data_IF_166142724144
#
_entry.id   IF_166142724144
#
_cell.length_a   1.000
_cell.length_b   1.000
_cell.length_c   1.000
_cell.angle_alpha   90.00
_cell.angle_beta   90.00
_cell.angle_gamma   90.00
#
_symmetry.space_group_name_H-M   'P 1'
#
loop_
_entity.id
_entity.type
_entity.pdbx_description
1 polymer ?
#
# COMPACT_ATOMS: atom_id res chain seq x y z
N UNK A 1 7.67 24.81 10.91
CA UNK A 1 5.92 24.95 10.35
C UNK A 1 5.51 24.18 11.62
N UNK A 2 4.18 24.80 11.44
CA UNK A 2 3.15 24.51 12.65
C UNK A 2 2.00 23.67 11.65
N UNK A 3 2.13 22.17 12.59
CA UNK A 3 1.20 21.36 11.93
C UNK A 3 0.00 21.32 12.25
N UNK A 4 -0.42 22.30 13.59
CA UNK A 4 -1.87 22.17 14.00
C UNK A 4 -1.74 21.11 14.98
N UNK A 5 -2.91 21.23 15.68
CA UNK A 5 -2.92 20.47 16.76
C UNK A 5 -3.55 19.05 16.02
N UNK A 6 -2.51 18.21 16.32
CA UNK A 6 -2.07 16.97 15.55
C UNK A 6 -2.66 15.55 16.85
N UNK A 7 -3.24 16.24 18.00
CA UNK A 7 -4.01 15.34 18.83
C UNK A 7 -5.35 15.72 18.30
N UNK A 8 -6.09 16.83 17.99
CA UNK A 8 -7.02 16.59 18.03
C UNK A 8 -7.58 16.35 16.18
N UNK A 9 -7.06 16.08 15.55
CA UNK A 9 -6.90 15.95 14.25
C UNK A 9 -6.85 14.08 14.38
N UNK A 10 -6.12 13.93 15.37
CA UNK A 10 -6.03 12.20 15.43
C UNK A 10 -7.11 11.89 16.20
N UNK A 11 -7.35 12.34 17.41
CA UNK A 11 -9.23 12.28 17.73
C UNK A 11 -10.20 11.90 16.71
N UNK A 12 -10.21 12.78 15.84
CA UNK A 12 -11.07 12.87 14.43
C UNK A 12 -10.86 11.41 13.66
N UNK A 13 -9.70 11.60 13.51
CA UNK A 13 -9.51 10.61 11.95
C UNK A 13 -8.29 9.17 12.35
N UNK A 14 -8.54 8.89 14.03
CA UNK A 14 -7.53 7.65 14.25
C UNK A 14 -6.23 7.27 13.50
N UNK A 15 -5.75 8.37 12.39
CA UNK A 15 -4.91 7.85 11.39
C UNK A 15 -3.46 7.62 12.30
N UNK A 16 -3.32 7.85 13.25
CA UNK A 16 -1.90 7.53 13.56
C UNK A 16 -1.94 6.63 15.27
N UNK A 17 -1.27 5.31 14.90
CA UNK A 17 -0.33 4.95 16.68
C UNK A 17 0.03 5.72 17.30
N UNK A 18 0.88 6.54 17.25
CA UNK A 18 1.52 7.35 17.49
C UNK A 18 2.41 8.43 17.01
N UNK A 19 2.59 9.61 17.46
CA UNK A 19 2.74 10.85 16.77
C UNK A 19 3.34 11.86 17.80
N UNK A 20 3.70 12.60 17.33
CA UNK A 20 4.75 13.94 18.21
C UNK A 20 3.59 14.93 18.76
N UNK A 21 4.18 14.75 20.16
CA UNK A 21 3.51 16.12 20.57
C UNK A 21 3.82 17.91 20.55
N UNK A 22 5.13 17.59 19.80
CA UNK A 22 5.31 19.14 19.28
C UNK A 22 4.61 19.64 17.82
N UNK A 23 3.96 20.78 18.48
CA UNK A 23 3.76 21.48 17.51
C UNK A 23 4.52 22.61 16.52
N UNK A 24 5.55 22.89 16.96
CA UNK A 24 6.57 23.60 16.41
C UNK A 24 7.26 22.59 15.56
N UNK A 25 7.36 22.27 14.90
CA UNK A 25 8.90 21.64 13.70
C UNK A 25 9.80 22.42 12.86
N UNK A 26 11.19 22.14 13.25
CA UNK A 26 12.15 23.11 12.60
C UNK A 26 12.46 22.68 11.68
N UNK A 27 11.73 21.47 10.84
CA UNK A 27 12.54 20.59 9.82
C UNK A 27 11.71 21.66 8.53
N UNK A 28 12.73 20.99 7.16
CA UNK A 28 12.44 21.21 5.92
C UNK A 28 10.80 20.82 5.46
N UNK A 29 10.24 20.19 5.96
CA UNK A 29 9.17 19.67 5.36
C UNK A 29 8.64 17.89 6.86
N UNK A 30 7.44 17.63 6.25
CA UNK A 30 7.02 16.85 7.25
C UNK A 30 6.87 15.73 6.91
N UNK A 31 6.95 14.39 7.19
CA UNK A 31 6.56 13.08 7.05
C UNK A 31 6.12 11.96 7.90
N UNK A 32 5.67 11.26 7.49
CA UNK A 32 5.09 9.80 8.84
C UNK A 32 5.25 8.72 7.94
N UNK A 33 5.33 7.70 9.05
CA UNK A 33 5.83 6.39 8.04
C UNK A 33 4.44 5.29 9.19
N UNK A 34 4.27 4.29 7.80
CA UNK A 34 3.92 3.41 8.56
C UNK A 34 4.46 2.18 9.44
N UNK A 35 2.85 2.06 10.62
CA UNK A 35 3.42 1.84 11.42
C UNK A 35 4.12 0.28 11.33
N UNK A 36 4.53 -0.05 10.68
CA UNK A 36 5.49 -1.32 10.23
C UNK A 36 6.70 -1.03 9.48
N UNK A 37 7.29 0.50 9.81
CA UNK A 37 8.45 0.58 9.66
C UNK A 37 9.03 1.16 10.84
N UNK A 38 9.99 0.54 11.04
CA UNK A 38 11.14 0.40 12.45
C UNK A 38 11.19 2.13 12.46
N UNK A 39 10.93 2.66 13.59
CA UNK A 39 11.76 3.83 14.09
C UNK A 39 12.10 4.12 15.53
N UNK A 40 13.04 4.74 16.19
CA UNK A 40 13.90 5.17 17.29
C UNK A 40 12.63 5.76 18.12
N UNK A 41 12.31 6.63 17.28
CA UNK A 41 11.46 7.65 18.37
C UNK A 41 10.12 7.09 18.84
N UNK A 42 9.59 6.04 17.96
CA UNK A 42 8.44 5.58 18.17
C UNK A 42 8.19 4.19 18.08
N UNK A 43 7.24 3.37 18.91
CA UNK A 43 6.99 1.96 18.95
C UNK A 43 6.35 1.46 17.66
N UNK A 44 7.19 0.57 17.21
CA UNK A 44 6.39 -0.07 15.44
C UNK A 44 5.66 -1.75 15.80
N UNK A 45 4.56 -0.96 16.04
CA UNK A 45 3.85 -2.33 16.28
C UNK A 45 2.52 -3.36 14.99
N UNK A 46 2.88 -2.58 14.14
CA UNK A 46 2.52 -2.98 12.60
C UNK A 46 0.93 -3.35 12.68
N UNK A 47 0.37 -2.47 13.46
CA UNK A 47 -1.00 -2.33 13.61
C UNK A 47 -1.56 -3.46 15.01
N UNK A 48 -0.54 -4.44 15.87
CA UNK A 48 -0.58 -5.71 16.21
C UNK A 48 -0.65 -5.50 17.79
N UNK A 49 -1.57 -6.00 18.68
CA UNK A 49 -1.17 -6.37 20.00
C UNK A 49 -0.18 -7.34 20.50
N UNK A 50 0.18 -7.88 19.22
CA UNK A 50 1.37 -8.95 19.85
C UNK A 50 2.80 -8.36 19.97
N UNK A 51 3.01 -6.90 18.82
CA UNK A 51 4.33 -6.17 19.08
C UNK A 51 4.10 -4.19 20.13
N UNK A 52 2.85 -4.42 20.60
CA UNK A 52 2.64 -3.46 21.39
C UNK A 52 3.94 -3.35 22.50
N UNK A 53 4.33 -1.78 22.79
CA UNK A 53 5.88 -1.45 23.32
C UNK A 53 7.15 -1.87 23.05
N UNK A 54 6.81 -2.75 21.58
CA UNK A 54 8.23 -2.65 20.43
C UNK A 54 8.68 -1.46 20.06
N UNK A 55 9.90 -1.12 20.76
CA UNK A 55 10.69 -0.04 20.25
C UNK A 55 12.20 -0.46 19.23
N UNK A 56 12.41 -0.18 18.30
CA UNK A 56 13.52 -0.44 17.26
C UNK A 56 14.80 0.04 17.85
N UNK A 57 15.85 -0.63 17.83
CA UNK A 57 17.04 0.47 18.26
C UNK A 57 17.52 1.34 17.01
N UNK A 58 17.34 0.96 15.80
CA UNK A 58 17.43 1.81 14.48
C UNK A 58 16.13 2.26 13.82
N UNK A 59 16.35 3.35 12.92
CA UNK A 59 15.20 3.57 11.41
C UNK A 59 15.26 2.39 10.39
N UNK A 60 13.73 2.18 10.07
CA UNK A 60 14.23 1.85 8.75
C UNK A 60 14.69 3.03 7.59
N UNK A 61 15.59 1.80 6.59
CA UNK A 61 16.46 3.17 5.47
C UNK A 61 15.95 4.09 5.24
N UNK A 62 13.95 3.58 4.50
CA UNK A 62 13.34 5.33 3.92
C UNK A 62 13.33 6.30 5.31
N UNK A 63 12.96 5.41 6.33
CA UNK A 63 12.99 7.51 7.13
C UNK A 63 14.29 7.65 7.36
N UNK A 64 15.04 6.90 7.97
CA UNK A 64 16.51 7.69 7.90
C UNK A 64 16.74 8.45 6.68
N UNK A 65 16.71 7.85 5.67
CA UNK A 65 17.00 8.97 4.57
C UNK A 65 15.96 9.92 3.95
N UNK A 66 14.93 9.71 4.92
CA UNK A 66 13.84 11.17 4.67
C UNK A 66 14.15 12.27 5.80
N UNK A 67 15.00 11.88 6.98
CA UNK A 67 15.49 12.83 8.06
C UNK A 67 16.58 13.37 7.52
N UNK A 68 17.67 12.07 6.90
CA UNK A 68 19.20 13.01 6.26
C UNK A 68 18.66 13.72 4.75
N UNK A 69 17.48 14.50 4.58
CA UNK A 69 17.24 15.05 3.45
C UNK A 69 16.15 16.14 4.19
N UNK A 70 16.50 16.46 4.98
CA UNK A 70 15.72 17.52 5.99
C UNK A 70 14.12 17.46 6.70
N UNK A 71 13.56 16.32 6.44
CA UNK A 71 12.14 15.79 7.44
C UNK A 71 12.08 15.30 8.48
N UNK A 72 11.12 16.11 9.20
CA UNK A 72 10.65 15.40 10.13
C UNK A 72 9.63 14.39 10.35
N UNK A 73 9.89 13.28 11.35
CA UNK A 73 9.06 12.40 11.13
C UNK A 73 8.10 12.70 12.04
N UNK A 74 7.04 12.59 11.76
CA UNK A 74 5.81 13.21 12.88
C UNK A 74 4.76 12.31 13.21
N UNK A 75 5.23 10.96 12.72
CA UNK A 75 4.01 10.03 13.39
C UNK A 75 4.38 8.48 12.54
N UNK A 76 3.88 7.33 13.71
CA UNK A 76 3.43 6.27 12.98
C UNK A 76 2.34 6.11 12.69
N UNK A 77 1.68 6.34 11.11
CA UNK A 77 0.63 5.54 10.66
C UNK A 77 0.03 4.55 11.13
N UNK A 78 -1.73 4.18 11.39
CA UNK A 78 -2.50 3.22 11.46
C UNK A 78 -2.62 2.61 10.07
N UNK A 79 -2.83 1.14 10.31
CA UNK A 79 -2.70 0.39 9.56
C UNK A 79 -3.29 -0.90 9.90
N UNK A 80 -4.01 -2.10 8.98
CA UNK A 80 -4.51 -3.42 9.05
C UNK A 80 -3.12 -4.04 10.03
N UNK A 81 -3.45 -4.72 10.87
CA UNK A 81 -2.66 -5.85 11.48
C UNK A 81 -1.67 -6.28 10.38
N UNK A 82 -0.37 -6.06 10.10
CA UNK A 82 0.83 -6.58 9.40
C UNK A 82 0.55 -6.72 8.35
N UNK A 83 -0.29 -5.26 7.73
CA UNK A 83 -0.74 -5.56 6.21
C UNK A 83 -1.98 -6.47 5.93
N UNK A 84 -2.70 -7.15 6.54
CA UNK A 84 -3.56 -8.07 6.63
C UNK A 84 -4.94 -7.28 6.42
N UNK A 85 -5.26 -7.00 5.20
CA UNK A 85 -6.30 -5.64 4.82
C UNK A 85 -6.46 -5.41 3.75
N UNK A 86 -7.61 -4.80 3.28
CA UNK A 86 -7.95 -4.06 1.99
C UNK A 86 -8.85 -2.79 2.23
N UNK A 87 -9.00 -2.63 3.70
CA UNK A 87 -10.48 -1.53 4.57
C UNK A 87 -9.75 -0.94 5.76
N UNK A 88 -8.57 -1.19 6.32
CA UNK A 88 -8.20 -0.75 7.42
C UNK A 88 -9.18 -1.16 8.69
N UNK A 89 -9.50 -1.83 8.55
CA UNK A 89 -10.50 -2.49 9.63
C UNK A 89 -9.87 -3.26 11.29
N UNK A 90 -8.51 -4.08 10.57
CA UNK A 90 -8.02 -4.44 11.13
C UNK A 90 -6.88 -4.83 12.18
N UNK A 91 -6.79 -3.42 12.70
CA UNK A 91 -5.62 -2.59 13.69
C UNK A 91 -6.20 -2.73 14.70
N UNK A 92 -5.38 -3.26 15.49
CA UNK A 92 -5.46 -3.09 17.53
C UNK A 92 -5.57 -1.80 17.81
N UNK A 93 -5.36 -0.72 16.90
CA UNK A 93 -5.35 0.81 17.72
C UNK A 93 -5.95 1.66 17.01
N UNK A 94 -7.72 1.38 16.89
CA UNK A 94 -8.26 2.12 16.09
C UNK A 94 -8.50 1.96 14.58
N UNK A 95 -9.87 2.68 14.09
CA UNK A 95 -9.67 2.35 12.89
C UNK A 95 -9.24 3.58 12.00
N UNK A 96 -8.56 3.79 11.18
CA UNK A 96 -8.77 5.44 10.17
C UNK A 96 -9.72 5.65 9.47
N UNK A 97 -10.35 6.70 9.63
CA UNK A 97 -11.82 7.28 9.24
C UNK A 97 -11.47 8.15 8.13
N UNK A 98 -12.22 7.70 7.04
CA UNK A 98 -12.03 8.67 5.65
C UNK A 98 -11.85 10.29 5.50
N UNK A 99 -11.01 10.70 5.30
CA UNK A 99 -11.44 12.57 5.85
C UNK A 99 -12.55 13.22 4.73
N UNK A 100 -13.12 12.30 3.65
CA UNK A 100 -14.58 12.93 2.98
C UNK A 100 -15.91 11.92 3.87
N UNK A 101 -15.65 11.01 4.04
CA UNK A 101 -17.05 10.96 5.12
C UNK A 101 -16.49 10.00 6.46
N UNK A 102 -17.07 10.24 7.46
CA UNK A 102 -16.09 9.30 8.99
C UNK A 102 -16.70 8.47 9.06
N UNK A 103 -17.89 7.41 8.10
CA UNK A 103 -18.20 6.55 8.18
C UNK A 103 -17.97 5.72 7.05
N UNK A 104 -16.89 5.71 6.41
CA UNK A 104 -15.97 5.40 5.50
C UNK A 104 -14.84 4.70 5.98
N UNK A 105 -14.33 3.88 5.25
CA UNK A 105 -12.92 3.45 4.91
C UNK A 105 -11.88 4.45 4.34
N UNK A 106 -10.77 4.19 4.89
CA UNK A 106 -9.16 4.94 4.19
C UNK A 106 -8.91 4.18 3.21
N UNK A 107 -9.40 2.74 2.85
CA UNK A 107 -8.94 1.93 2.60
C UNK A 107 -7.59 1.16 3.36
N UNK A 108 -7.08 0.01 2.90
CA UNK A 108 -6.32 -0.90 3.55
C UNK A 108 -4.95 -1.42 2.42
N UNK A 109 -3.76 -1.68 3.16
CA UNK A 109 -3.42 -1.53 4.34
C UNK A 109 -3.14 -0.14 5.26
N UNK A 110 -2.22 0.53 3.99
CA UNK A 110 -2.12 1.82 4.53
C UNK A 110 -3.09 2.92 4.56
N UNK A 111 -3.86 2.76 5.28
CA UNK A 111 -5.30 3.81 5.48
C UNK A 111 -5.00 4.99 6.47
N UNK A 112 -4.28 5.05 7.58
CA UNK A 112 -3.81 5.73 8.22
C UNK A 112 -2.59 7.03 7.24
N UNK A 113 -1.87 6.16 6.54
CA UNK A 113 -0.91 7.22 5.54
C UNK A 113 -1.57 7.54 4.56
N UNK A 114 -2.69 7.18 4.23
CA UNK A 114 -3.35 7.81 3.37
C UNK A 114 -4.22 9.09 3.81
N UNK A 115 -4.81 8.75 4.74
CA UNK A 115 -5.71 10.28 5.55
C UNK A 115 -4.50 10.99 5.81
N UNK A 116 -3.13 10.57 6.72
CA UNK A 116 -2.57 11.68 6.70
C UNK A 116 -2.23 12.57 5.36
N UNK A 117 -2.15 11.89 4.23
CA UNK A 117 -1.59 12.88 3.03
C UNK A 117 -2.54 13.26 2.57
N UNK A 118 -3.79 13.33 2.89
CA UNK A 118 -4.78 13.81 2.24
C UNK A 118 -5.75 15.25 3.53
N UNK A 119 -5.13 15.24 4.75
CA UNK A 119 -5.34 16.11 5.65
C UNK A 119 -4.78 16.98 6.43
N UNK A 120 -3.25 16.46 6.09
CA UNK A 120 -1.70 17.57 6.41
C UNK A 120 -1.23 18.34 5.45
N UNK A 121 -1.00 19.29 5.41
CA UNK A 121 -0.68 20.24 4.60
C UNK A 121 1.24 20.18 4.21
N UNK A 122 1.51 20.29 3.49
CA UNK A 122 2.79 20.21 3.01
C UNK A 122 3.24 18.89 3.41
N UNK A 123 2.61 17.61 3.55
CA UNK A 123 2.94 16.41 4.16
C UNK A 123 3.11 15.32 3.20
N UNK A 124 4.27 14.32 3.72
CA UNK A 124 3.95 12.98 2.72
C UNK A 124 4.29 12.06 3.83
N UNK A 125 3.43 10.85 3.06
CA UNK A 125 3.56 9.42 3.93
C UNK A 125 4.00 8.26 3.00
N UNK A 126 5.04 7.93 3.82
CA UNK A 126 5.72 6.42 3.40
C UNK A 126 4.79 5.12 3.89
N UNK A 127 4.06 4.58 2.49
CA UNK A 127 3.39 3.41 3.26
C UNK A 127 3.97 1.77 2.44
N UNK A 128 3.33 0.86 2.94
CA UNK A 128 3.94 -0.82 2.69
C UNK A 128 2.61 -1.00 1.61
N UNK A 129 3.12 -1.77 0.42
CA UNK A 129 2.21 -2.12 -0.01
C UNK A 129 2.67 -3.97 -0.42
N UNK A 130 1.82 -4.84 -0.33
CA UNK A 130 1.87 -6.24 -0.62
C UNK A 130 1.05 -6.74 -1.72
N UNK A 131 -0.22 -5.91 -2.00
CA UNK A 131 -1.21 -6.16 -2.88
C UNK A 131 -1.67 -4.88 -3.65
N UNK A 132 -2.51 -4.19 -2.80
CA UNK A 132 -3.08 -3.09 -3.21
C UNK A 132 -2.57 -1.68 -2.17
N UNK A 133 -1.79 -1.74 -1.14
CA UNK A 133 -1.83 -1.54 0.18
C UNK A 133 -1.89 0.25 0.07
N UNK A 134 -1.08 0.24 -0.72
CA UNK A 134 -0.82 1.92 -1.05
C UNK A 134 -1.83 2.47 -2.20
N UNK A 135 -1.75 2.07 -3.37
CA UNK A 135 -2.87 2.62 -4.29
C UNK A 135 -4.21 2.63 -3.97
N UNK A 136 -4.70 1.48 -3.40
CA UNK A 136 -6.14 0.93 -2.56
C UNK A 136 -6.74 2.86 -1.55
N UNK A 137 -6.21 2.68 -0.51
CA UNK A 137 -6.36 3.83 0.31
C UNK A 137 -5.82 4.99 -0.31
N UNK A 138 -5.11 5.51 -1.15
CA UNK A 138 -4.83 6.52 -2.21
C UNK A 138 -6.23 6.88 -2.80
N UNK A 139 -6.46 5.79 -3.54
CA UNK A 139 -7.70 6.14 -4.38
C UNK A 139 -9.08 6.42 -3.53
N UNK A 140 -9.12 6.00 -2.31
CA UNK A 140 -10.23 6.05 -1.23
C UNK A 140 -10.18 7.14 -0.23
N UNK A 141 -8.65 8.17 -0.38
CA UNK A 141 -8.48 9.19 0.08
C UNK A 141 -8.33 10.44 -0.86
N UNK A 142 -8.38 10.12 -2.01
CA UNK A 142 -8.40 11.17 -3.11
C UNK A 142 -6.93 11.47 -3.32
N UNK A 143 -5.76 10.99 -3.00
CA UNK A 143 -4.17 11.37 -2.77
C UNK A 143 -3.49 10.30 -4.19
N UNK A 144 -2.27 10.99 -4.36
CA UNK A 144 -1.11 10.27 -5.18
C UNK A 144 -0.98 8.98 -4.09
N UNK A 145 -0.41 8.04 -4.66
CA UNK A 145 0.00 6.81 -3.94
C UNK A 145 0.53 5.96 -5.29
N UNK A 146 2.20 5.94 -4.65
CA UNK A 146 3.12 5.55 -5.72
C UNK A 146 3.44 4.40 -4.83
N UNK A 147 3.91 2.87 -5.75
CA UNK A 147 4.68 2.30 -5.16
C UNK A 147 5.37 1.59 -6.17
N UNK A 148 6.75 2.03 -6.46
CA UNK A 148 7.72 1.93 -7.01
C UNK A 148 8.03 0.29 -7.33
N UNK A 149 8.80 -0.01 -7.87
CA UNK A 149 9.70 -1.13 -8.28
C UNK A 149 9.99 -1.97 -7.42
N UNK A 150 9.97 -3.47 -7.25
CA UNK A 150 10.11 -4.29 -6.09
C UNK A 150 11.89 -4.13 -6.04
N UNK A 151 12.54 -3.69 -5.16
CA UNK A 151 14.14 -3.12 -4.73
C UNK A 151 14.17 -1.72 -5.32
N UNK A 152 13.12 -0.86 -5.55
CA UNK A 152 14.09 0.55 -5.41
C UNK A 152 14.19 1.21 -4.74
N UNK A 153 13.28 0.63 -3.49
CA UNK A 153 13.60 1.56 -1.80
C UNK A 153 14.08 0.35 -1.20
N UNK A 154 14.80 0.38 -0.24
CA UNK A 154 15.01 -1.01 0.97
C UNK A 154 13.83 -0.77 1.58
N UNK A 155 13.94 -2.71 2.03
CA UNK A 155 12.89 -3.19 2.85
C UNK A 155 13.67 -3.27 3.95
N UNK A 156 14.85 -2.85 4.58
CA UNK A 156 15.79 -2.93 5.94
C UNK A 156 15.26 -2.28 7.14
N UNK A 157 14.58 -2.65 8.02
CA UNK A 157 13.48 -2.05 9.25
C UNK A 157 11.89 -2.46 8.70
N UNK A 158 11.76 -2.55 7.72
CA UNK A 158 10.34 -3.36 7.80
C UNK A 158 9.67 -4.23 8.15
N UNK A 159 9.00 -4.39 9.27
CA UNK A 159 8.27 -5.45 9.68
C UNK A 159 7.13 -6.31 8.66
N UNK A 160 7.87 -7.07 8.00
CA UNK A 160 7.36 -7.90 6.58
C UNK A 160 6.35 -8.54 6.51
N UNK A 161 5.48 -8.93 5.50
CA UNK A 161 4.30 -9.56 5.27
C UNK A 161 4.82 -10.34 4.12
N UNK A 162 5.03 -9.98 2.79
CA UNK A 162 5.47 -10.82 1.81
C UNK A 162 6.97 -10.44 1.54
N UNK A 163 7.69 -11.60 1.83
CA UNK A 163 9.45 -10.99 1.07
C UNK A 163 9.69 -10.68 -0.45
N UNK A 164 8.29 -11.75 -1.26
CA UNK A 164 8.85 -11.52 -2.55
C UNK A 164 7.69 -10.52 -3.16
N UNK A 165 7.08 -9.85 -2.24
CA UNK A 165 6.00 -8.92 -2.74
C UNK A 165 5.90 -7.22 -1.95
N UNK A 166 6.37 -7.27 -0.94
CA UNK A 166 6.20 -5.79 0.13
C UNK A 166 7.76 -4.95 -0.87
N UNK A 167 6.84 -4.01 -0.99
CA UNK A 167 7.51 -2.41 -1.83
C UNK A 167 6.66 -1.17 -0.52
N UNK A 168 7.97 -0.57 -0.18
CA UNK A 168 7.92 0.43 0.14
C UNK A 168 7.72 1.75 -0.93
N UNK A 169 6.45 2.62 -0.33
CA UNK A 169 6.31 3.09 -1.58
C UNK A 169 5.81 4.99 -0.85
N UNK A 170 4.98 5.92 -1.69
CA UNK A 170 4.81 7.37 -1.28
C UNK A 170 3.24 7.69 -1.28
N UNK A 171 2.52 8.19 -0.71
CA UNK A 171 1.65 8.46 -0.52
C UNK A 171 1.34 10.43 -0.30
N UNK A 172 1.07 11.22 -1.31
CA UNK A 172 1.03 12.22 -1.16
C UNK A 172 -0.23 13.52 -1.85
N UNK A 173 -0.78 14.44 -1.65
CA UNK A 173 -1.65 15.04 -2.12
C UNK A 173 -0.94 15.95 -3.32
N UNK A 174 -0.42 15.58 -3.14
CA UNK A 174 0.97 16.59 -4.26
C UNK A 174 1.74 15.93 -5.06
N UNK A 175 1.50 15.61 -6.62
CA UNK A 175 2.01 15.15 -7.29
C UNK A 175 3.87 15.70 -7.27
N UNK A 176 3.98 16.60 -7.35
CA UNK A 176 5.52 17.24 -7.31
C UNK A 176 6.29 16.72 -5.64
N UNK A 177 5.34 16.21 -5.21
CA UNK A 177 6.14 15.73 -3.49
C UNK A 177 6.54 14.31 -3.93
N UNK A 178 6.01 13.40 -5.06
CA UNK A 178 6.54 11.91 -5.65
C UNK A 178 7.51 12.25 -6.00
N UNK A 179 7.49 12.89 -7.20
CA UNK A 179 9.14 13.67 -7.52
C UNK A 179 10.05 13.81 -6.52
N UNK A 180 10.09 14.59 -5.42
CA UNK A 180 10.52 15.04 -4.91
C UNK A 180 11.24 13.92 -3.61
N UNK A 181 10.48 13.18 -3.40
CA UNK A 181 10.65 12.07 -2.33
C UNK A 181 11.05 10.45 -2.93
N UNK A 182 10.88 10.49 -3.88
CA UNK A 182 11.04 9.04 -4.56
C UNK A 182 13.10 8.75 -4.80
N UNK A 183 13.26 10.01 -4.97
CA UNK A 183 14.82 9.69 -5.08
C UNK A 183 15.35 9.76 -3.94
N UNK A 184 14.64 10.30 -2.77
CA UNK A 184 15.30 10.34 -1.61
C UNK A 184 15.60 9.10 -0.98
N UNK A 185 13.86 8.16 -0.88
CA UNK A 185 13.93 6.79 -0.55
C UNK A 185 14.93 6.11 -1.37
N UNK A 186 14.79 6.46 -2.83
CA UNK A 186 15.52 5.30 -3.59
C UNK A 186 17.03 4.61 -3.52
N UNK A 187 17.46 4.10 -3.81
CA UNK A 187 19.01 3.18 -3.96
C UNK A 187 19.17 2.63 -3.05
N UNK A 188 19.89 1.39 -3.63
CA UNK A 188 20.93 0.78 -2.56
C UNK A 188 21.47 0.90 -1.32
N UNK A 189 20.95 -0.40 -0.60
CA UNK A 189 21.14 -0.45 1.13
C UNK A 189 22.12 -2.07 1.12
N UNK A 190 23.14 -1.73 1.98
CA UNK A 190 24.51 -3.17 2.14
C UNK A 190 22.96 -4.00 3.23
N UNK A 191 22.05 -3.32 3.48
CA UNK A 191 21.46 -4.54 4.87
C UNK A 191 20.03 -5.05 3.61
N UNK A 192 19.73 -4.82 2.46
CA UNK A 192 18.72 -5.11 1.94
C UNK A 192 19.34 -5.88 0.65
N UNK A 193 19.70 -6.55 0.15
CA UNK A 193 20.10 -7.70 -0.67
C UNK A 193 19.22 -7.27 -2.56
N UNK A 194 17.74 -7.39 -2.06
CA UNK A 194 16.93 -6.97 -3.03
C UNK A 194 17.18 -5.67 -3.55
N UNK A 195 17.94 -4.90 -2.62
CA UNK A 195 17.89 -3.67 -3.68
C UNK A 195 18.95 -3.36 -4.16
N UNK A 196 19.82 -4.59 -4.91
CA UNK A 196 21.50 -4.26 -5.31
C UNK A 196 21.40 -4.34 -7.03
N UNK A 197 19.91 -4.73 -7.56
CA UNK A 197 19.88 -4.71 -8.80
C UNK A 197 18.96 -3.62 -9.55
N UNK A 198 18.75 -2.41 -8.82
CA UNK A 198 18.74 -1.43 -9.38
C UNK A 198 19.43 -0.58 -10.50
N UNK A 199 18.91 0.04 -11.39
CA UNK A 199 19.31 0.92 -12.68
C UNK A 199 19.08 2.27 -11.50
N UNK A 200 20.17 3.49 -12.19
CA UNK A 200 19.90 4.70 -11.67
C UNK A 200 18.80 5.38 -11.93
N UNK A 201 17.72 5.88 -10.80
CA UNK A 201 16.51 6.64 -11.27
C UNK A 201 16.96 8.13 -11.90
N UNK A 202 16.78 8.05 -12.88
CA UNK A 202 16.73 9.33 -13.56
C UNK A 202 14.93 9.69 -13.96
N UNK A 203 14.71 10.97 -13.61
CA UNK A 203 13.40 11.56 -13.36
C UNK A 203 13.58 12.73 -14.38
N UNK A 204 12.35 13.04 -15.20
CA UNK A 204 12.45 14.00 -16.91
C UNK A 204 12.75 13.70 -17.75
N UNK A 205 12.97 12.19 -18.30
CA UNK A 205 13.78 12.28 -19.59
C UNK A 205 12.65 11.08 -20.29
N UNK A 206 12.19 10.59 -19.48
CA UNK A 206 10.62 9.33 -20.58
C UNK A 206 9.62 10.53 -20.32
N UNK A 207 8.44 10.21 -20.94
CA UNK A 207 7.08 10.98 -21.12
C UNK A 207 5.98 9.92 -21.35
N UNK A 208 5.03 10.02 -21.26
CA UNK A 208 3.75 8.92 -21.09
C UNK A 208 3.12 9.13 -21.98
N UNK A 209 3.09 8.15 -23.69
CA UNK A 209 2.58 8.95 -24.50
C UNK A 209 1.59 7.57 -25.53
N UNK A 210 2.04 6.50 -24.61
CA UNK A 210 0.79 5.42 -24.85
C UNK A 210 0.34 4.70 -23.83
N UNK A 211 -1.04 3.85 -24.07
CA UNK A 211 -1.25 3.76 -22.47
C UNK A 211 -2.57 2.51 -22.87
N UNK A 212 -2.18 1.02 -22.39
CA UNK A 212 -2.88 -0.12 -22.73
C UNK A 212 -4.14 -0.22 -21.73
N UNK A 213 -4.98 -0.18 -22.27
CA UNK A 213 -6.51 -1.06 -21.57
C UNK A 213 -7.10 -2.54 -21.32
N UNK A 214 -6.90 -3.05 -20.55
CA UNK A 214 -6.95 -4.39 -20.28
C UNK A 214 -8.80 -4.71 -20.42
N UNK A 215 -9.10 -5.37 -21.63
CA UNK A 215 -10.49 -5.77 -21.44
C UNK A 215 -11.06 -6.51 -20.37
N UNK A 216 -10.27 -7.70 -20.03
CA UNK A 216 -10.22 -8.54 -19.13
C UNK A 216 -10.63 -7.58 -17.29
N UNK A 217 -9.74 -6.54 -17.37
CA UNK A 217 -9.63 -5.41 -16.06
C UNK A 217 -11.12 -5.14 -16.02
N UNK A 218 -11.54 -4.92 -17.16
CA UNK A 218 -12.22 -3.42 -17.70
C UNK A 218 -14.18 -3.76 -18.12
N UNK A 219 -14.31 -5.03 -18.84
CA UNK A 219 -15.45 -5.69 -18.91
C UNK A 219 -15.88 -6.46 -18.37
N UNK A 220 -17.07 -6.79 -17.36
CA UNK A 220 -17.96 -7.43 -16.55
C UNK A 220 -18.64 -6.66 -15.52
N UNK A 221 -19.43 -7.24 -14.57
CA UNK A 221 -19.92 -6.70 -13.48
C UNK A 221 -19.12 -6.50 -12.30
N UNK A 222 -18.14 -6.51 -12.40
CA UNK A 222 -17.12 -6.48 -11.04
C UNK A 222 -16.53 -5.05 -11.07
N UNK A 223 -17.00 -4.01 -11.68
CA UNK A 223 -16.94 -2.87 -11.35
C UNK A 223 -18.35 -1.85 -11.72
N UNK A 224 -18.19 -0.97 -10.36
CA UNK A 224 -19.68 0.03 -10.13
C UNK A 224 -19.61 0.40 -11.60
N UNK A 225 -21.08 1.30 -12.03
CA UNK A 225 -21.21 1.71 -12.70
C UNK A 225 -20.72 3.14 -12.97
N UNK A 226 -20.66 4.03 -11.69
CA UNK A 226 -20.02 5.39 -11.42
C UNK A 226 -18.62 5.48 -11.42
N UNK A 227 -17.56 3.98 -11.05
CA UNK A 227 -16.45 4.31 -11.34
C UNK A 227 -16.65 4.34 -12.58
N UNK A 228 -17.12 3.27 -13.32
CA UNK A 228 -16.47 3.14 -15.11
C UNK A 228 -17.10 4.33 -15.69
N UNK A 229 -18.27 5.29 -15.17
CA UNK A 229 -18.46 6.25 -15.88
C UNK A 229 -16.73 7.39 -15.35
N UNK A 230 -16.38 7.40 -14.64
CA UNK A 230 -15.14 8.49 -13.86
C UNK A 230 -14.27 7.51 -14.91
N UNK A 231 -13.67 6.34 -14.94
CA UNK A 231 -13.09 5.57 -15.82
C UNK A 231 -12.61 5.98 -16.80
N UNK A 232 -13.93 6.15 -18.19
CA UNK A 232 -14.10 6.74 -19.83
C UNK A 232 -14.06 8.27 -19.80
N UNK A 233 -14.47 8.83 -18.78
CA UNK A 233 -14.31 10.46 -18.99
C UNK A 233 -12.58 10.24 -18.56
N UNK A 234 -11.72 9.98 -18.13
CA UNK A 234 -10.32 9.86 -17.71
C UNK A 234 -9.52 9.83 -18.99
N UNK A 235 -9.95 8.26 -20.12
CA UNK A 235 -9.63 8.13 -21.11
C UNK A 235 -9.79 9.24 -22.05
N UNK A 236 -10.67 9.86 -22.10
CA UNK A 236 -11.13 11.04 -22.80
C UNK A 236 -10.35 12.07 -22.16
N UNK A 237 -9.53 12.79 -21.51
CA UNK A 237 -9.36 13.24 -21.18
C UNK A 237 -7.69 12.97 -21.24
N UNK A 238 -7.16 11.69 -21.10
CA UNK A 238 -5.44 10.89 -21.96
C UNK A 238 -5.61 11.38 -22.78
N UNK A 239 -7.40 10.80 -24.00
CA UNK A 239 -6.67 11.69 -25.21
C UNK A 239 -6.15 12.85 -25.63
N UNK A 240 -7.14 13.51 -24.70
CA UNK A 240 -7.17 15.08 -25.18
C UNK A 240 -5.56 15.82 -24.75
N UNK A 241 -5.35 14.92 -23.52
CA UNK A 241 -3.70 15.20 -23.80
C UNK A 241 -2.31 14.48 -24.94
N UNK A 242 -3.13 13.70 -25.79
CA UNK A 242 -2.39 13.44 -26.90
C UNK A 242 -1.57 12.39 -26.68
N UNK A 243 -2.32 11.24 -25.69
CA UNK A 243 -2.02 10.14 -24.80
C UNK A 243 -2.67 9.04 -25.85
N UNK A 244 -1.87 8.41 -26.77
CA UNK A 244 -3.11 6.70 -27.67
C UNK A 244 -3.28 6.27 -26.51
N UNK A 245 -4.95 6.03 -26.64
CA UNK A 245 -5.11 5.11 -25.95
C UNK A 245 -5.78 3.89 -26.91
N UNK A 246 -5.34 2.24 -26.27
CA UNK A 246 -5.92 1.05 -26.91
C UNK A 246 -6.12 0.09 -26.21
N UNK A 247 -7.29 -0.47 -26.22
CA UNK A 247 -7.97 -2.06 -25.27
C UNK A 247 -7.21 -2.98 -26.36
N UNK A 248 -6.86 -3.71 -25.17
CA UNK A 248 -5.68 -5.13 -25.32
C UNK A 248 -6.60 -6.21 -24.56
N UNK A 249 -5.81 -7.39 -24.70
CA UNK A 249 -6.34 -8.67 -23.94
C UNK A 249 -4.97 -8.82 -23.24
N UNK A 250 -5.40 -9.27 -21.85
CA UNK A 250 -4.41 -9.76 -20.70
C UNK A 250 -4.63 -10.85 -20.29
N UNK A 251 -5.03 -12.10 -20.89
CA UNK A 251 -6.22 -13.00 -20.07
C UNK A 251 -5.36 -13.95 -18.95
N UNK A 252 -4.40 -13.91 -18.45
CA UNK A 252 -3.89 -13.72 -17.24
C UNK A 252 -4.36 -13.47 -16.30
N UNK A 253 -4.36 -12.15 -16.42
CA UNK A 253 -5.01 -10.97 -14.87
C UNK A 253 -6.17 -11.84 -14.25
N UNK A 254 -7.19 -12.61 -15.05
CA UNK A 254 -8.03 -13.49 -13.81
C UNK A 254 -7.55 -14.32 -12.90
N UNK A 255 -6.33 -14.52 -13.01
CA UNK A 255 -5.45 -15.62 -11.87
C UNK A 255 -4.42 -14.77 -10.93
N UNK A 256 -4.53 -13.44 -10.52
CA UNK A 256 -3.82 -12.69 -9.95
C UNK A 256 -3.98 -13.11 -8.83
N UNK A 257 -5.11 -12.98 -8.22
CA UNK A 257 -5.74 -13.20 -6.78
C UNK A 257 -5.67 -14.05 -6.41
N UNK A 258 -5.94 -15.63 -7.20
CA UNK A 258 -5.59 -16.39 -6.36
C UNK A 258 -3.96 -17.05 -5.72
N UNK A 259 -3.45 -16.59 -6.93
CA UNK A 259 -2.01 -16.62 -7.19
C UNK A 259 -1.39 -15.81 -5.92
N UNK A 260 -1.57 -14.45 -5.85
CA UNK A 260 -1.07 -13.26 -4.65
C UNK A 260 -1.79 -13.98 -3.27
N UNK A 261 -2.26 -14.89 -3.44
CA UNK A 261 -2.93 -14.71 -1.61
C UNK A 261 -2.61 -16.22 -1.08
N UNK A 262 -1.98 -16.95 -2.12
CA UNK A 262 -1.25 -17.99 -2.25
C UNK A 262 0.51 -18.08 -1.79
N UNK A 263 0.86 -16.96 -2.49
CA UNK A 263 1.87 -16.51 -1.98
C UNK A 263 2.36 -15.96 -0.81
N UNK A 264 1.02 -15.07 -0.78
CA UNK A 264 1.06 -14.10 -0.05
C UNK A 264 1.43 -14.49 1.79
N UNK A 265 0.36 -14.97 2.00
CA UNK A 265 -0.22 -16.52 3.48
C UNK A 265 1.49 -17.20 3.42
N UNK A 266 1.80 -18.23 2.33
CA UNK A 266 2.76 -18.77 2.69
C UNK A 266 3.74 -17.56 2.97
N UNK A 267 4.27 -17.43 2.88
CA UNK A 267 5.60 -16.30 2.97
C UNK A 267 5.14 -15.26 4.52
N UNK A 268 3.77 -15.14 4.74
CA UNK A 268 3.37 -14.21 5.89
C UNK A 268 2.97 -15.45 6.95
N UNK A 269 3.36 -16.74 6.86
CA UNK A 269 2.99 -17.64 7.88
C UNK A 269 4.38 -18.31 8.55
N UNK A 270 5.70 -17.84 7.71
CA UNK A 270 6.94 -17.87 8.40
C UNK A 270 7.15 -16.68 8.52
N UNK A 271 7.10 -15.62 8.38
CA UNK A 271 7.24 -14.42 8.94
C UNK A 271 7.12 -14.02 10.12
N UNK A 272 5.85 -14.38 10.34
CA UNK A 272 5.07 -14.02 11.61
C UNK A 272 5.27 -15.11 12.90
N UNK A 273 6.30 -16.36 12.35
CA UNK A 273 6.73 -17.46 13.60
C UNK A 273 7.15 -16.54 14.18
N UNK A 274 8.36 -15.47 14.29
CA UNK A 274 8.95 -15.06 14.70
C UNK A 274 8.64 -14.45 16.56
N UNK A 275 6.99 -14.31 16.11
CA UNK A 275 6.40 -13.50 17.02
C UNK A 275 5.89 -14.17 17.94
N UNK A 276 6.39 -14.28 19.06
CA UNK A 276 6.24 -15.64 20.01
C UNK A 276 6.11 -15.22 21.51
N UNK A 277 6.24 -13.67 21.64
CA UNK A 277 6.26 -13.03 23.19
C UNK A 277 8.05 -13.11 23.76
N UNK A 278 8.74 -13.97 23.33
CA UNK A 278 9.82 -13.89 24.07
C UNK A 278 11.16 -12.74 23.26
N UNK A 279 11.25 -12.27 22.37
CA UNK A 279 11.93 -11.45 21.93
C UNK A 279 11.68 -9.78 21.46
N UNK A 280 9.96 -9.83 20.88
CA UNK A 280 9.49 -8.25 20.69
C UNK A 280 8.38 -7.83 20.84
N UNK A 281 7.72 -7.20 21.51
CA UNK A 281 6.67 -6.57 21.52
C UNK A 281 6.25 -7.25 23.04
N UNK A 282 5.38 -7.60 23.28
CA UNK A 282 4.78 -8.58 24.64
C UNK A 282 5.49 -9.45 25.05
N UNK A 283 5.46 -9.83 26.59
CA UNK A 283 6.41 -10.53 27.13
C UNK A 283 5.70 -11.04 28.62
N UNK A 284 4.36 -11.17 28.28
CA UNK A 284 3.44 -11.29 29.57
C UNK A 284 3.24 -12.98 29.53
N UNK A 285 4.07 -13.79 28.26
CA UNK A 285 3.71 -15.38 28.27
C UNK A 285 3.57 -16.27 30.01
N UNK A 286 2.98 -17.44 30.28
CA UNK A 286 3.47 -17.77 30.79
C UNK A 286 4.37 -19.01 30.66
N UNK A 287 5.50 -19.05 31.28
CA UNK A 287 6.87 -19.93 30.70
C UNK A 287 7.15 -20.79 31.74
N UNK A 288 6.23 -21.19 32.86
CA UNK A 288 5.99 -22.75 33.11
C UNK A 288 5.24 -23.61 32.70
N UNK A 289 4.19 -23.10 31.15
CA UNK A 289 3.89 -24.00 29.75
C UNK A 289 4.75 -24.79 29.33
N UNK A 290 4.20 -25.44 28.76
CA UNK A 290 5.40 -26.56 27.56
C UNK A 290 5.45 -25.75 26.67
N UNK A 291 6.18 -26.20 25.76
CA UNK A 291 6.78 -25.30 24.66
C UNK A 291 5.71 -24.83 23.53
N UNK A 292 4.91 -26.06 22.94
CA UNK A 292 3.44 -26.00 22.01
C UNK A 292 2.40 -25.24 23.17
N UNK A 293 2.35 -25.10 24.26
CA UNK A 293 1.42 -24.65 24.63
C UNK A 293 1.31 -22.91 24.90
N UNK A 294 2.51 -22.67 25.27
CA UNK A 294 3.29 -20.94 25.44
C UNK A 294 2.67 -20.18 23.91
N UNK A 295 3.53 -21.25 23.23
CA UNK A 295 3.17 -20.62 21.84
C UNK A 295 1.86 -20.40 21.26
N UNK A 296 0.78 -21.52 21.61
CA UNK A 296 -0.62 -21.51 20.94
C UNK A 296 -1.21 -20.45 21.90
N UNK A 297 -0.76 -20.50 23.01
CA UNK A 297 -1.90 -19.40 23.85
C UNK A 297 -1.62 -17.95 23.75
N UNK A 298 0.16 -17.81 23.45
CA UNK A 298 0.65 -16.31 23.64
C UNK A 298 -0.18 -15.86 22.61
N UNK A 299 -0.11 -16.81 21.24
CA UNK A 299 -0.13 -16.00 19.80
C UNK A 299 -2.03 -16.37 19.60
N UNK A 300 -2.18 -16.98 20.20
CA UNK A 300 -4.02 -17.12 20.30
C UNK A 300 -4.19 -15.58 20.95
N UNK A 301 -3.48 -15.32 21.95
CA UNK A 301 -4.03 -14.41 22.84
C UNK A 301 -3.86 -12.70 21.99
N UNK A 302 -3.14 -12.55 21.23
CA UNK A 302 -2.36 -11.13 20.55
C UNK A 302 -2.25 -11.03 19.27
N UNK A 303 -2.94 -11.71 18.18
CA UNK A 303 -3.03 -11.87 16.73
C UNK A 303 -4.44 -11.93 16.89
N UNK A 304 -4.73 -11.04 16.08
CA UNK A 304 -6.33 -10.86 15.88
C UNK A 304 -6.35 -11.89 14.45
N UNK A 305 -7.78 -11.94 14.20
CA UNK A 305 -8.79 -13.28 13.94
C UNK A 305 -8.11 -13.35 12.09
N UNK A 306 -7.45 -11.96 11.20
CA UNK A 306 -7.08 -12.41 9.69
C UNK A 306 -5.78 -12.68 9.83
N UNK A 307 -4.89 -11.93 11.18
CA UNK A 307 -3.58 -12.74 10.64
C UNK A 307 -3.77 -14.46 11.24
N UNK A 308 -4.40 -14.74 12.16
CA UNK A 308 -4.49 -16.15 12.51
C UNK A 308 -5.10 -16.84 11.42
N UNK A 309 -5.92 -16.45 10.78
CA UNK A 309 -6.61 -17.01 9.24
C UNK A 309 -5.56 -17.33 8.06
N UNK A 310 -4.56 -16.12 7.61
CA UNK A 310 -3.81 -15.93 6.78
C UNK A 310 -2.07 -17.09 7.39
N UNK A 311 -1.84 -17.01 8.38
CA UNK A 311 -0.82 -17.86 9.42
C UNK A 311 -1.51 -19.54 9.11
N UNK A 312 -2.78 -19.58 9.37
CA UNK A 312 -3.15 -21.76 9.00
C UNK A 312 -3.48 -21.83 7.70
N UNK A 313 -3.82 -20.68 6.56
CA UNK A 313 -3.87 -20.91 5.02
C UNK A 313 -2.65 -20.43 4.63
N UNK A 314 -1.43 -20.17 4.61
CA UNK A 314 0.02 -20.21 4.34
C UNK A 314 0.58 -21.25 4.92
N UNK A 315 0.66 -21.73 6.02
CA UNK A 315 0.80 -23.08 7.01
C UNK A 315 0.50 -24.27 5.81
N UNK A 316 -1.36 -24.41 5.89
CA UNK A 316 -1.69 -25.14 4.56
C UNK A 316 -0.89 -25.55 3.14
N UNK A 317 -0.64 -24.06 2.86
CA UNK A 317 -0.08 -24.19 1.50
C UNK A 317 0.91 -24.53 1.23
N UNK A 318 1.72 -24.84 2.33
CA UNK A 318 3.33 -25.15 2.47
C UNK A 318 3.85 -26.71 2.89
N UNK A 319 2.53 -27.24 3.36
CA UNK A 319 2.54 -28.56 3.93
C UNK A 319 3.31 -29.50 3.04
N UNK A 320 4.19 -31.02 3.24
CA UNK A 320 4.21 -31.70 2.16
C UNK A 320 3.44 -32.30 1.65
N UNK A 321 3.68 -32.48 0.45
CA UNK A 321 2.49 -32.73 -0.47
C UNK A 321 1.33 -31.93 -0.80
N UNK A 322 0.96 -30.44 -0.75
CA UNK A 322 0.79 -29.25 -0.72
C UNK A 322 1.25 -28.45 -1.57
N UNK A 323 2.81 -28.06 -1.29
CA UNK A 323 3.73 -26.80 -1.24
C UNK A 323 3.26 -26.70 -2.99
N UNK A 324 4.16 -28.12 -3.87
CA UNK A 324 4.11 -28.47 -5.30
C UNK A 324 2.54 -27.68 -5.86
N UNK A 325 1.50 -27.98 -5.81
CA UNK A 325 0.57 -28.14 -5.91
C UNK A 325 -0.40 -26.44 -5.71
N UNK A 326 0.12 -25.96 -5.20
CA UNK A 326 -0.31 -24.48 -4.36
C UNK A 326 0.81 -23.30 -4.62
N UNK A 327 2.00 -23.56 -3.62
CA UNK A 327 3.01 -22.54 -3.98
C UNK A 327 3.90 -22.58 -4.98
N UNK A 328 4.40 -23.73 -5.78
CA UNK A 328 5.42 -23.76 -6.98
C UNK A 328 4.26 -23.25 -8.02
N UNK A 329 3.02 -23.23 -7.98
CA UNK A 329 2.43 -23.38 -9.35
C UNK A 329 1.82 -21.69 -9.11
N UNK A 330 1.17 -21.07 -8.02
CA UNK A 330 1.67 -19.49 -7.59
C UNK A 330 2.65 -19.02 -8.47
N UNK A 331 3.81 -19.48 -8.00
CA UNK A 331 4.70 -18.75 -8.33
C UNK A 331 5.01 -18.93 -10.41
N UNK A 332 4.61 -19.87 -10.76
CA UNK A 332 4.64 -20.47 -12.60
C UNK A 332 3.73 -19.13 -12.81
N UNK A 333 2.09 -18.74 -11.96
CA UNK A 333 1.32 -18.35 -12.49
C UNK A 333 1.62 -16.96 -12.53
N UNK A 334 2.49 -16.31 -11.44
CA UNK A 334 2.89 -14.96 -11.65
C UNK A 334 4.09 -14.42 -12.32
N UNK A 335 4.83 -15.74 -12.99
CA UNK A 335 5.77 -15.64 -14.36
C UNK A 335 5.06 -15.15 -15.55
N UNK A 336 3.88 -16.60 -15.46
CA UNK A 336 2.72 -15.64 -16.87
C UNK A 336 2.05 -14.15 -16.98
N UNK A 337 1.99 -14.04 -15.54
CA UNK A 337 1.30 -12.91 -15.73
C UNK A 337 2.34 -11.38 -15.77
N UNK A 338 3.70 -11.62 -15.09
CA UNK A 338 4.86 -11.15 -16.05
C UNK A 338 4.86 -10.96 -17.09
N UNK A 339 4.83 -12.18 -18.04
CA UNK A 339 5.25 -12.03 -19.61
C UNK A 339 4.10 -11.69 -20.26
N UNK A 340 2.91 -11.83 -19.73
CA UNK A 340 1.66 -10.90 -20.10
C UNK A 340 2.07 -9.04 -20.60
N UNK A 341 2.55 -8.41 -19.31
CA UNK A 341 2.51 -7.53 -18.77
C UNK A 341 3.76 -6.69 -19.59
N UNK A 342 4.99 -7.76 -19.83
CA UNK A 342 6.39 -7.54 -20.39
C UNK A 342 5.95 -7.36 -21.95
N UNK A 343 5.20 -8.40 -22.44
CA UNK A 343 4.51 -8.33 -24.09
C UNK A 343 3.88 -6.99 -24.47
N UNK A 344 3.08 -6.39 -23.10
CA UNK A 344 2.81 -5.23 -23.46
C UNK A 344 3.45 -3.89 -23.42
N UNK A 345 4.87 -3.88 -22.44
CA UNK A 345 4.97 -2.67 -22.51
C UNK A 345 6.40 -2.69 -23.88
N UNK A 346 6.36 -3.92 -24.61
CA UNK A 346 6.98 -3.27 -26.35
C UNK A 346 6.59 -2.39 -26.63
N UNK A 347 5.03 -1.92 -26.20
CA UNK A 347 4.25 -1.40 -27.14
C UNK A 347 3.68 0.29 -26.52
N UNK A 348 3.41 -0.27 -25.27
CA UNK A 348 3.32 0.55 -24.82
C UNK A 348 3.99 1.29 -23.51
N UNK A 349 3.75 2.57 -23.16
CA UNK A 349 4.29 3.47 -21.90
C UNK A 349 3.91 2.70 -20.48
N UNK A 350 2.28 2.28 -20.98
CA UNK A 350 1.96 1.99 -19.21
C UNK A 350 0.39 1.27 -19.47
N UNK A 351 0.19 0.24 -18.60
CA UNK A 351 -1.07 0.19 -18.42
C UNK A 351 -2.23 0.62 -17.70
N UNK A 352 -3.38 1.08 -17.74
CA UNK A 352 -4.14 1.47 -17.00
C UNK A 352 -5.71 1.17 -16.59
N UNK A 353 -6.11 1.22 -15.84
CA UNK A 353 -7.07 0.49 -15.03
C UNK A 353 -8.00 1.36 -13.91
N UNK A 354 -9.41 1.45 -13.65
CA UNK A 354 -9.76 2.04 -12.44
C UNK A 354 -8.65 1.32 -11.04
N UNK A 355 -8.42 2.12 -10.48
CA UNK A 355 -7.51 1.90 -9.09
C UNK A 355 -8.62 1.14 -8.45
N UNK A 356 -9.77 1.25 -8.02
CA UNK A 356 -11.08 0.12 -7.31
C UNK A 356 -12.04 0.22 -7.98
N UNK A 357 -12.72 -1.00 -7.99
CA UNK A 357 -13.84 -1.23 -8.70
C UNK A 357 -15.22 -0.67 -8.08
N UNK A 358 -14.68 -0.07 -7.07
CA UNK A 358 -16.40 0.94 -6.46
C UNK A 358 -15.51 1.76 -5.33
N UNK A 359 -16.69 2.67 -4.74
CA UNK A 359 -16.07 3.78 -3.87
C UNK A 359 -15.54 3.43 -2.44
N UNK A 360 -15.10 4.51 -1.85
CA UNK A 360 -14.80 3.73 -0.11
C UNK A 360 -16.03 3.16 0.72
N UNK A 361 -15.99 2.10 0.81
CA UNK A 361 -17.25 1.23 1.77
C UNK A 361 -17.16 1.87 2.66
N UNK A 362 -18.91 1.98 3.03
CA UNK A 362 -19.27 2.55 4.55
C UNK A 362 -18.99 0.77 5.63
N UNK A 363 -18.26 1.61 7.23
CA UNK A 363 -17.59 0.62 8.12
C UNK A 363 -19.08 -0.66 8.07
N UNK A 364 -20.72 -0.12 8.02
CA UNK A 364 -21.67 -0.99 8.18
C UNK A 364 -21.32 -2.25 7.30
N UNK A 365 -21.18 -1.99 5.67
CA UNK A 365 -21.38 -2.81 4.42
C UNK A 365 -19.93 -3.09 4.65
N UNK A 366 -18.74 -2.96 4.78
CA UNK A 366 -17.65 -3.58 5.42
C UNK A 366 -17.71 -5.12 6.55
N UNK A 367 -18.33 -4.88 7.19
CA UNK A 367 -18.52 -6.04 8.28
C UNK A 367 -19.89 -7.04 8.06
N UNK A 368 -20.63 -6.78 6.49
CA UNK A 368 -21.27 -7.28 6.15
C UNK A 368 -20.77 -8.53 5.15
N UNK A 369 -19.39 -7.75 4.23
CA UNK A 369 -18.60 -8.59 3.61
C UNK A 369 -17.94 -10.42 4.02
N UNK A 370 -18.34 -11.05 3.40
CA UNK A 370 -17.37 -12.47 3.11
C UNK A 370 -15.65 -11.90 3.41
N UNK A 371 -14.93 -12.93 3.84
CA UNK A 371 -13.22 -12.39 3.87
C UNK A 371 -12.89 -12.79 2.24
N UNK A 372 -13.78 -13.82 2.02
CA UNK A 372 -13.50 -14.11 -0.06
C UNK A 372 -14.44 -12.55 -1.32
N UNK A 373 -15.15 -11.63 -0.25
CA UNK A 373 -15.55 -10.59 -1.24
C UNK A 373 -14.41 -9.61 -0.92
N UNK A 374 -13.79 -9.34 0.39
CA UNK A 374 -12.71 -8.69 0.76
C UNK A 374 -11.53 -8.66 -0.51
N UNK A 375 -11.06 -10.11 -0.14
CA UNK A 375 -10.26 -10.34 -1.52
C UNK A 375 -10.00 -9.89 -3.06
N UNK A 376 -11.52 -10.35 -2.97
CA UNK A 376 -11.83 -10.24 -4.32
C UNK A 376 -11.76 -8.58 -4.75
N UNK A 377 -11.83 -7.36 -4.05
CA UNK A 377 -11.96 -6.20 -4.23
C UNK A 377 -10.65 -5.70 -4.69
N UNK A 378 -9.49 -6.17 -4.68
CA UNK A 378 -8.13 -6.13 -4.98
C UNK A 378 -7.79 -6.74 -6.42
N UNK A 379 -8.84 -6.98 -7.43
CA UNK A 379 -8.68 -7.28 -8.54
C UNK A 379 -7.88 -7.00 -9.30
N UNK A 380 -7.78 -5.17 -9.55
CA UNK A 380 -6.82 -3.87 -9.96
C UNK A 380 -5.81 -4.18 -9.54
N UNK A 381 -6.04 -3.99 -8.11
CA UNK A 381 -4.22 -3.64 -7.52
C UNK A 381 -3.51 -4.59 -7.39
N UNK A 382 -3.77 -5.96 -7.31
CA UNK A 382 -3.04 -7.14 -7.12
C UNK A 382 -2.30 -7.45 -8.25
N UNK A 383 -2.78 -7.10 -9.26
CA UNK A 383 -1.86 -7.53 -10.54
C UNK A 383 -0.62 -6.68 -11.27
N UNK A 384 -0.43 -5.89 -10.59
CA UNK A 384 0.86 -4.85 -10.57
C UNK A 384 1.86 -4.97 -9.55
N UNK A 385 1.26 -5.45 -8.08
CA UNK A 385 2.14 -5.82 -7.38
C UNK A 385 2.79 -7.07 -7.11
N UNK A 386 1.76 -7.86 -7.57
CA UNK A 386 2.04 -9.16 -8.09
C UNK A 386 3.44 -9.53 -8.79
N UNK A 387 3.82 -8.27 -9.81
CA UNK A 387 4.76 -8.88 -10.15
C UNK A 387 6.08 -7.96 -10.50
N UNK A 388 6.02 -7.24 -9.44
CA UNK A 388 6.83 -6.08 -9.27
C UNK A 388 7.10 -5.44 -9.34
N UNK A 389 5.99 -4.83 -10.53
CA UNK A 389 6.35 -3.66 -11.44
C UNK A 389 6.08 -1.88 -10.46
N UNK A 390 6.31 -1.18 -10.65
CA UNK A 390 5.91 -0.16 -10.44
C UNK A 390 4.30 0.63 -10.91
N UNK A 391 3.59 0.84 -9.92
CA UNK A 391 2.74 1.67 -10.04
C UNK A 391 1.74 2.75 -9.30
N UNK A 392 0.88 3.38 -9.59
CA UNK A 392 0.59 4.77 -9.02
C UNK A 392 -0.88 4.56 -9.32
N UNK A 393 -1.76 5.01 -7.86
CA UNK A 393 -3.39 5.64 -7.91
C UNK A 393 -3.06 7.20 -8.68
N UNK A 394 -3.80 7.61 -9.28
CA UNK A 394 -3.66 9.26 -9.10
C UNK A 394 -5.28 9.40 -8.97
N UNK A 395 -5.81 10.65 -8.22
CA UNK A 395 -7.38 11.26 -7.80
C UNK A 395 -8.23 11.58 -9.34
N UNK A 396 -9.11 10.83 -10.15
CA UNK A 396 -9.24 10.90 -11.48
C UNK A 396 -11.01 11.20 -11.47
N UNK A 397 -11.78 11.16 -10.10
CA UNK A 397 -13.26 11.92 -10.31
C UNK A 397 -13.79 11.76 -8.68
N UNK A 398 -15.23 11.73 -9.12
CA UNK A 398 -15.88 12.00 -7.57
C UNK A 398 -17.04 10.81 -7.55
N UNK A 399 -17.73 10.85 -6.90
CA UNK A 399 -19.34 9.47 -7.29
C UNK A 399 -19.39 10.19 -5.53
N UNK A 400 -20.79 10.16 -5.87
CA UNK A 400 -20.85 10.36 -4.20
C UNK A 400 -20.55 11.29 -2.72
N UNK A 401 -19.45 12.39 -3.32
CA UNK A 401 -19.04 12.60 -2.60
C UNK A 401 -17.41 12.20 -2.04
N UNK A 402 -17.31 11.06 -2.77
CA UNK A 402 -16.12 10.11 -2.34
C UNK A 402 -15.07 10.05 -3.77
N UNK A 403 -13.87 10.22 -3.52
CA UNK A 403 -12.79 10.14 -4.38
C UNK A 403 -12.97 9.19 -5.29
N UNK A 404 -12.30 8.66 -6.74
CA UNK A 404 -12.50 7.66 -7.72
C UNK A 404 -10.55 7.83 -7.90
N UNK A 405 -9.75 6.88 -8.24
CA UNK A 405 -8.57 6.83 -8.43
C UNK A 405 -8.45 5.90 -9.68
N UNK A 406 -7.49 6.54 -10.73
CA UNK A 406 -7.11 6.00 -12.03
C UNK A 406 -5.94 5.42 -11.43
N UNK A 407 -5.27 4.02 -12.03
CA UNK A 407 -4.25 3.10 -11.84
C UNK A 407 -3.58 2.99 -13.18
N UNK A 408 -2.07 3.67 -12.73
CA UNK A 408 -0.96 3.59 -14.18
C UNK A 408 0.21 2.66 -13.57
N UNK A 409 0.47 1.55 -14.40
CA UNK A 409 1.25 0.42 -14.18
C UNK A 409 2.43 0.89 -15.38
N UNK A 410 3.60 1.06 -14.94
CA UNK A 410 4.74 0.81 -16.09
C UNK A 410 5.69 -0.23 -16.20
N UNK A 411 7.01 -0.75 -17.01
CA UNK A 411 7.71 -1.94 -16.53
C UNK A 411 8.32 -1.48 -15.53
N UNK A 412 9.50 -2.79 -15.26
CA UNK A 412 10.21 -2.42 -13.82
C UNK A 412 11.37 -1.51 -14.38
N UNK A 413 11.24 -0.10 -13.22
CA UNK A 413 12.30 0.44 -13.25
C UNK A 413 12.00 1.80 -14.10
N UNK A 414 10.78 1.78 -14.33
CA UNK A 414 10.47 2.97 -15.34
C UNK A 414 9.57 4.04 -14.78
N UNK A 415 9.59 4.10 -13.42
CA UNK A 415 9.37 5.13 -12.39
C UNK A 415 8.61 6.08 -13.05
N UNK A 416 10.00 6.84 -13.89
CA UNK A 416 9.75 8.31 -14.35
C UNK A 416 8.20 8.55 -15.40
N UNK A 417 7.90 7.46 -16.08
CA UNK A 417 6.72 7.38 -16.38
C UNK A 417 5.42 7.82 -15.91
N UNK A 418 5.71 7.27 -14.80
CA UNK A 418 4.73 7.27 -13.41
C UNK A 418 4.74 8.98 -13.05
N UNK A 419 5.72 9.30 -12.96
CA UNK A 419 5.92 10.35 -12.56
C UNK A 419 5.31 11.97 -13.44
N UNK A 420 6.10 11.60 -14.89
CA UNK A 420 5.62 12.33 -16.04
C UNK A 420 3.83 12.23 -16.03
N UNK A 421 3.17 10.97 -15.60
CA UNK A 421 1.78 10.71 -16.00
C UNK A 421 1.17 11.76 -14.59
N UNK A 422 1.75 11.67 -13.23
CA UNK A 422 1.21 12.20 -12.46
C UNK A 422 1.27 13.85 -12.55
N UNK A 423 2.39 14.17 -13.07
CA UNK A 423 2.56 16.34 -13.22
C UNK A 423 1.41 16.54 -14.14
N UNK A 424 1.90 15.84 -15.16
CA UNK A 424 0.85 15.97 -16.52
C UNK A 424 -0.74 15.69 -15.93
N UNK A 425 -1.28 15.23 -15.10
CA UNK A 425 -2.55 14.63 -14.20
C UNK A 425 -3.02 15.93 -13.73
N UNK A 426 -2.24 16.31 -12.58
CA UNK A 426 -2.37 16.95 -11.64
C UNK A 426 -2.43 18.78 -12.45
N UNK A 427 -1.99 19.02 -13.31
CA UNK A 427 -2.03 20.14 -14.09
C UNK A 427 -3.38 20.03 -15.17
N UNK A 428 -3.89 18.89 -15.78
CA UNK A 428 -5.03 19.00 -15.57
C UNK A 428 -6.60 18.24 -15.19
N UNK A 429 -6.33 17.97 -14.12
CA UNK A 429 -7.46 17.56 -13.19
C UNK A 429 -7.50 17.99 -11.81
N UNK A 430 -8.38 18.85 -11.72
CA UNK A 430 -8.47 19.60 -10.19
C UNK A 430 -8.95 18.77 -8.87
N UNK A 431 -7.31 18.08 -8.80
CA UNK A 431 -7.88 17.52 -7.33
C UNK A 431 -8.04 18.53 -6.28
N UNK A 432 -9.73 17.78 -5.36
CA UNK A 432 -10.29 18.63 -4.27
C UNK A 432 -9.64 17.82 -3.33
N UNK A 433 -9.30 18.80 -2.23
CA UNK A 433 -8.40 19.00 -0.68
C UNK A 433 -9.82 18.35 0.17
N UNK A 434 -9.93 17.68 0.81
CA UNK A 434 -10.92 17.11 1.84
C UNK A 434 -11.30 18.53 2.21
N UNK A 435 -12.08 18.42 2.61
CA UNK A 435 -12.41 20.12 3.43
C UNK A 435 -12.39 19.57 5.22
N UNK A 436 -11.24 19.84 5.71
CA UNK A 436 -10.55 19.53 6.93
C UNK A 436 -11.26 20.43 7.65
N UNK A 437 -12.67 20.22 7.87
CA UNK A 437 -13.36 21.02 9.29
C UNK A 437 -12.80 20.56 10.67
N UNK A 438 -11.75 21.28 10.91
CA UNK A 438 -11.00 21.51 12.41
C UNK A 438 -12.34 21.99 13.49
#
# INVERSE_FOLDING_TARGET
MRIGDLGSINEKYEMFVNFSQSDDIDDEFTFSAKDNLTSIDYESTAGSKILKGYKAPFDATPIKRMREAGGALIGKTNMDEFGFGTFCTNSAFGIPKNPFDLNRSCGGSSGGSACAAAVLDDHVSIGVSTGGSIVCPASFCGVYGLAPSYGRVSRYGLIDYGNSLDKVGLLSFKASDLRRCLPIISGKDPHDPTSYVQPELKLGQKKLKSVAIPKEAVKGDGISKDVMECFEKSLEMLRSMSIDVEYISMPTLKYSIPAYYVIATSEASTNLARFCGMRYGQQDGDLTLKFDDYFTSFRSKYFGDEAKRRILLGTFTRMVGYADRYYNKALQVREAIIADYKEQFKRFDAVVTPTMPFISPRFDDISKMSALDSYKADFLTVPPNITGMPHMSAPCGYSDGMPIGLLFTSDHWNEDILIDAAERWDSAFDVRHAEVKI
#
